data_IF_992985684217
#
_entry.id   IF_992985684217
#
_cell.length_a   1.000
_cell.length_b   1.000
_cell.length_c   1.000
_cell.angle_alpha   90.00
_cell.angle_beta   90.00
_cell.angle_gamma   90.00
#
_symmetry.space_group_name_H-M   'P 1'
#
loop_
_entity.id
_entity.type
_entity.pdbx_description
1 polymer ?
#
# COMPACT_ATOMS: atom_id res chain seq x y z
N UNK A 1 7.42 -11.65 -25.97
CA UNK A 1 8.59 -12.62 -26.25
C UNK A 1 9.02 -13.67 -25.88
N UNK A 2 9.31 -14.69 -26.69
CA UNK A 2 9.08 -15.83 -26.59
C UNK A 2 10.46 -16.58 -26.20
N UNK A 3 10.06 -17.65 -25.15
CA UNK A 3 10.94 -18.47 -24.47
C UNK A 3 10.82 -19.76 -24.15
N UNK A 4 11.47 -20.34 -24.93
CA UNK A 4 11.69 -21.92 -24.80
C UNK A 4 12.62 -22.60 -23.75
N UNK A 5 12.05 -23.64 -22.90
CA UNK A 5 12.99 -23.95 -22.14
C UNK A 5 12.36 -25.63 -21.59
N UNK A 6 13.17 -26.46 -20.65
CA UNK A 6 12.57 -27.99 -20.76
C UNK A 6 12.59 -27.66 -19.07
N UNK A 7 11.07 -27.98 -18.94
CA UNK A 7 10.53 -28.29 -17.55
C UNK A 7 9.84 -29.84 -17.25
N UNK A 8 10.67 -30.53 -16.43
CA UNK A 8 10.27 -32.13 -16.08
C UNK A 8 10.71 -33.34 -17.11
N UNK A 9 11.87 -33.17 -17.97
CA UNK A 9 12.13 -33.36 -19.17
C UNK A 9 11.39 -32.85 -20.03
N UNK A 10 10.22 -32.54 -20.49
CA UNK A 10 9.18 -32.04 -21.14
C UNK A 10 9.56 -30.49 -21.93
N UNK A 11 9.56 -30.12 -23.78
CA UNK A 11 9.77 -29.22 -24.08
C UNK A 11 8.27 -27.87 -23.29
N UNK A 12 8.90 -26.91 -23.08
CA UNK A 12 7.69 -25.74 -22.62
C UNK A 12 7.86 -24.48 -23.17
N UNK A 13 7.05 -23.69 -23.67
CA UNK A 13 7.44 -22.24 -24.33
C UNK A 13 6.76 -21.08 -23.59
N UNK A 14 7.39 -20.08 -22.83
CA UNK A 14 6.36 -18.99 -22.27
C UNK A 14 6.43 -18.12 -23.49
N UNK A 15 5.68 -18.06 -23.52
CA UNK A 15 5.09 -16.64 -24.67
C UNK A 15 4.38 -15.40 -23.67
N UNK A 16 5.57 -13.98 -23.89
CA UNK A 16 4.75 -13.11 -22.81
C UNK A 16 3.65 -12.71 -23.56
N UNK A 17 3.25 -12.85 -25.05
CA UNK A 17 2.22 -12.33 -25.85
C UNK A 17 1.28 -13.01 -25.84
N UNK A 18 1.28 -14.23 -24.87
CA UNK A 18 -0.13 -14.98 -24.53
C UNK A 18 -0.42 -14.50 -23.22
N UNK A 19 0.57 -13.88 -22.35
CA UNK A 19 -0.46 -13.20 -20.75
C UNK A 19 -1.01 -12.01 -21.31
N UNK A 20 -2.45 -12.83 -21.08
CA UNK A 20 -3.99 -12.10 -21.09
C UNK A 20 -3.58 -10.84 -19.72
N UNK A 21 -2.76 -9.62 -19.59
CA UNK A 21 -3.56 -8.56 -18.82
C UNK A 21 -4.40 -8.84 -19.26
N UNK A 22 -5.34 -9.00 -18.11
CA UNK A 22 -7.10 -8.91 -17.97
C UNK A 22 -6.89 -7.15 -18.16
N UNK A 23 -7.34 -7.18 -19.17
CA UNK A 23 -7.74 -5.32 -20.24
C UNK A 23 -8.20 -4.59 -18.83
N UNK A 24 -7.44 -3.37 -18.42
CA UNK A 24 -7.74 -2.34 -17.71
C UNK A 24 -8.77 -2.27 -16.85
N UNK A 25 -8.35 -3.08 -15.77
CA UNK A 25 -9.79 -2.73 -15.01
C UNK A 25 -10.07 -1.27 -14.76
N UNK A 26 -11.14 -0.87 -15.22
CA UNK A 26 -11.28 0.38 -15.00
C UNK A 26 -11.31 0.65 -13.27
N UNK A 27 -10.27 1.66 -12.69
CA UNK A 27 -9.90 1.74 -11.31
C UNK A 27 -11.10 1.49 -10.64
N UNK A 28 -11.01 0.80 -9.69
CA UNK A 28 -12.12 0.47 -9.31
C UNK A 28 -12.35 1.28 -8.14
N UNK A 29 -13.71 1.95 -7.65
CA UNK A 29 -14.39 3.17 -7.03
C UNK A 29 -13.41 2.70 -5.66
N UNK A 30 -12.58 4.43 -5.19
CA UNK A 30 -12.29 4.13 -4.14
C UNK A 30 -12.61 4.01 -2.64
N UNK A 31 -12.15 3.16 -1.99
CA UNK A 31 -13.05 2.58 -1.44
C UNK A 31 -13.33 4.40 0.39
N UNK A 32 -14.32 4.45 -0.20
CA UNK A 32 -14.51 5.51 1.01
C UNK A 32 -15.28 4.60 2.39
N UNK A 33 -14.04 5.44 2.94
CA UNK A 33 -14.01 5.02 4.73
C UNK A 33 -14.98 5.88 5.46
N UNK A 34 -15.81 5.83 6.68
CA UNK A 34 -16.31 7.00 7.06
C UNK A 34 -16.07 7.72 7.96
N UNK A 35 -14.43 7.88 7.50
CA UNK A 35 -13.79 9.59 7.92
C UNK A 35 -13.41 10.07 6.24
N UNK A 36 -12.99 11.12 6.65
CA UNK A 36 -12.57 12.02 5.33
C UNK A 36 -11.10 11.85 5.20
N UNK A 37 -10.58 11.08 3.69
CA UNK A 37 -9.05 11.08 3.74
C UNK A 37 -8.13 12.48 4.16
N UNK A 38 -7.18 11.89 4.68
CA UNK A 38 -6.15 12.51 5.24
C UNK A 38 -5.47 13.38 4.24
N UNK A 39 -5.73 15.13 3.91
CA UNK A 39 -4.98 15.67 2.76
C UNK A 39 -3.43 15.53 2.12
N UNK A 40 -2.79 15.86 3.24
CA UNK A 40 -1.30 15.51 3.31
C UNK A 40 -0.88 14.59 3.45
N UNK A 41 -1.49 13.42 3.60
CA UNK A 41 -0.72 12.14 3.82
C UNK A 41 0.16 11.79 2.91
N UNK A 42 1.66 11.47 2.56
CA UNK A 42 2.28 10.59 1.93
C UNK A 42 2.08 9.32 1.56
N UNK A 43 1.30 8.60 2.43
CA UNK A 43 0.24 7.43 1.91
C UNK A 43 -1.24 7.28 1.58
N UNK A 44 -1.18 6.12 0.48
CA UNK A 44 -2.88 6.62 -0.19
C UNK A 44 -4.05 6.73 1.40
N UNK A 45 -4.98 7.63 0.48
CA UNK A 45 -5.97 8.23 0.93
C UNK A 45 -7.11 7.60 0.89
N UNK A 46 -6.79 5.71 2.02
CA UNK A 46 -7.65 5.07 1.74
C UNK A 46 -7.19 4.01 2.66
N UNK A 47 -8.21 3.38 3.53
CA UNK A 47 -7.50 2.26 4.42
C UNK A 47 -7.55 2.94 5.91
N UNK A 48 -7.22 2.04 6.76
CA UNK A 48 -6.61 1.99 8.35
C UNK A 48 -5.41 3.17 8.19
N UNK A 49 -4.55 3.29 7.25
CA UNK A 49 -3.84 4.51 7.84
C UNK A 49 -4.48 6.17 7.47
N UNK A 50 -5.51 5.96 6.79
CA UNK A 50 -6.34 7.62 6.58
C UNK A 50 -7.59 7.45 7.06
N UNK A 51 -7.88 6.39 7.49
CA UNK A 51 -9.33 6.34 8.53
C UNK A 51 -9.24 6.35 9.88
N UNK A 52 -8.51 6.63 10.09
CA UNK A 52 -8.02 5.89 11.41
C UNK A 52 -8.96 6.96 12.57
N UNK A 53 -9.12 8.02 12.61
CA UNK A 53 -10.13 9.00 13.22
C UNK A 53 -10.52 10.43 12.39
N UNK A 54 -11.19 11.05 12.70
CA UNK A 54 -11.84 12.48 11.99
C UNK A 54 -10.81 13.70 12.09
N UNK A 55 -9.98 13.73 9.80
CA UNK A 55 -8.65 14.34 10.30
C UNK A 55 -7.34 13.97 10.97
N UNK A 56 -7.52 13.18 11.40
CA UNK A 56 -6.31 12.20 12.05
C UNK A 56 -6.06 10.88 11.04
N UNK A 57 -4.62 10.72 10.59
CA UNK A 57 -4.27 9.52 9.96
C UNK A 57 -2.77 8.80 11.16
N UNK A 58 -2.81 7.83 10.99
CA UNK A 58 -1.79 6.35 11.51
C UNK A 58 -0.13 7.18 12.16
N UNK A 59 -0.06 7.64 10.82
CA UNK A 59 1.19 8.44 10.61
C UNK A 59 1.11 9.50 11.68
N UNK A 60 0.15 10.66 11.61
CA UNK A 60 0.28 11.54 12.95
C UNK A 60 0.17 10.44 14.15
N UNK A 61 -0.63 9.91 14.42
CA UNK A 61 -0.33 9.47 15.29
C UNK A 61 0.41 8.68 15.96
N UNK A 62 1.04 8.10 15.29
CA UNK A 62 2.86 7.53 15.16
C UNK A 62 3.72 8.61 15.50
N UNK A 63 4.04 9.81 15.06
CA UNK A 63 4.47 10.87 15.36
C UNK A 63 4.40 11.57 16.83
N UNK A 64 2.95 11.78 16.93
CA UNK A 64 2.30 11.83 18.46
C UNK A 64 3.34 10.97 19.29
N UNK A 65 3.21 9.16 19.66
CA UNK A 65 3.43 8.43 20.04
C UNK A 65 5.25 8.68 19.98
N UNK A 66 5.60 8.67 18.66
CA UNK A 66 7.42 9.09 19.08
C UNK A 66 7.94 10.45 19.94
N UNK A 67 7.43 11.26 20.00
CA UNK A 67 7.51 12.66 20.43
C UNK A 67 7.06 12.39 21.94
N UNK A 68 6.46 11.80 22.40
CA UNK A 68 6.37 11.57 23.73
C UNK A 68 7.35 10.93 23.79
N UNK A 69 7.41 9.49 23.23
CA UNK A 69 8.90 8.23 23.75
C UNK A 69 9.86 9.35 24.19
N UNK A 70 10.30 10.34 23.16
CA UNK A 70 11.73 11.30 23.30
C UNK A 70 11.59 11.92 24.60
N UNK A 71 10.42 12.97 24.87
CA UNK A 71 10.26 13.66 25.80
C UNK A 71 10.62 12.85 27.07
N UNK A 72 9.78 11.52 27.58
CA UNK A 72 10.48 10.54 28.62
C UNK A 72 11.64 10.15 28.40
N UNK A 73 12.27 9.94 27.43
CA UNK A 73 13.81 9.60 27.36
C UNK A 73 14.87 10.58 28.28
N UNK A 74 14.27 11.80 27.70
CA UNK A 74 14.77 12.63 27.87
C UNK A 74 14.98 13.09 29.51
N UNK A 75 13.44 13.17 29.79
CA UNK A 75 13.50 12.81 31.63
C UNK A 75 14.02 12.41 32.40
N UNK A 76 14.48 11.09 31.38
CA UNK A 76 14.84 9.87 32.15
C UNK A 76 16.09 9.54 32.30
N UNK A 77 16.89 10.74 31.57
CA UNK A 77 18.51 10.96 31.24
C UNK A 77 18.95 12.28 32.21
#
# INVERSE_FOLDING_TARGET
MLVHYKKNKKPACYDSDSIITTGRIPPDERPHGPFKSCGNCPYPSHGFICYGSEGDCLRTDMQRIHSRNKQKKEELT
#
